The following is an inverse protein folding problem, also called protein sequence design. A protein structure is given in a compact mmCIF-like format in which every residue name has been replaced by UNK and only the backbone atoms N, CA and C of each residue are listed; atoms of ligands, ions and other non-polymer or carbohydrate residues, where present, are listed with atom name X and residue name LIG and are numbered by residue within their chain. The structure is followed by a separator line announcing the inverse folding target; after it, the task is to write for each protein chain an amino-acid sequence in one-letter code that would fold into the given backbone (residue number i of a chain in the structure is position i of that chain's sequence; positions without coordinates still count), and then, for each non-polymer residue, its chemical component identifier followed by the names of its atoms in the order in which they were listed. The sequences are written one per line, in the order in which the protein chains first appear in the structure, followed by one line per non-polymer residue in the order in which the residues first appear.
data_IF_661097312196
#
_entry.id   IF_661097312196
#
_cell.length_a   1.000
_cell.length_b   1.000
_cell.length_c   1.000
_cell.angle_alpha   90.00
_cell.angle_beta   90.00
_cell.angle_gamma   90.00
#
_symmetry.space_group_name_H-M   'P 1'
#
loop_
_entity.id
_entity.type
_entity.pdbx_description
1 polymer ?
#
# COMPACT_ATOMS: atom_id res chain seq x y z
N UNK A 1 -11.52 -28.89 1.30
CA UNK A 1 -11.06 -27.89 2.41
C UNK A 1 -12.06 -27.00 2.51
N UNK A 2 -12.48 -26.08 3.37
CA UNK A 2 -13.24 -25.08 3.84
C UNK A 2 -12.22 -24.12 3.69
N UNK A 3 -11.86 -23.22 2.67
CA UNK A 3 -10.98 -22.01 2.91
C UNK A 3 -11.55 -21.24 4.05
N UNK A 4 -10.70 -20.44 4.99
CA UNK A 4 -11.65 -19.55 5.42
C UNK A 4 -11.70 -17.96 4.78
N UNK A 5 -12.67 -17.76 5.07
CA UNK A 5 -13.12 -15.90 4.34
C UNK A 5 -12.00 -15.09 5.06
N UNK A 6 -10.82 -15.32 5.39
CA UNK A 6 -10.49 -14.39 6.26
C UNK A 6 -8.93 -15.07 6.01
N UNK A 7 -8.61 -15.95 4.78
CA UNK A 7 -7.49 -16.50 4.76
C UNK A 7 -6.04 -15.33 4.76
N UNK A 8 -6.14 -14.49 3.89
CA UNK A 8 -5.19 -13.13 3.54
C UNK A 8 -4.85 -12.92 4.82
N UNK A 9 -5.66 -12.96 5.47
CA UNK A 9 -5.83 -11.79 6.88
C UNK A 9 -4.79 -12.47 7.67
N UNK A 10 -5.54 -13.72 8.13
CA UNK A 10 -5.01 -14.75 8.82
C UNK A 10 -3.22 -15.12 8.77
N UNK A 11 -2.73 -14.65 7.05
CA UNK A 11 -1.81 -15.26 6.79
C UNK A 11 -0.82 -13.67 7.40
N UNK A 12 -1.68 -12.91 7.13
CA UNK A 12 -0.76 -11.65 7.41
C UNK A 12 -0.37 -11.63 9.09
N UNK A 13 -1.55 -11.85 9.96
CA UNK A 13 -1.70 -12.07 11.48
C UNK A 13 -0.67 -12.89 11.59
N UNK A 14 -0.26 -13.93 11.10
CA UNK A 14 0.32 -15.06 11.45
C UNK A 14 1.92 -14.75 10.98
N UNK A 15 2.74 -14.19 9.74
CA UNK A 15 3.83 -13.78 9.55
C UNK A 15 3.96 -12.69 10.23
N UNK A 16 3.04 -11.72 10.66
CA UNK A 16 3.64 -10.48 11.03
C UNK A 16 4.15 -11.16 12.82
N UNK A 17 3.18 -12.04 13.38
CA UNK A 17 3.70 -12.49 14.76
C UNK A 17 4.95 -13.28 14.69
N UNK A 18 5.14 -14.21 13.57
CA UNK A 18 6.52 -14.56 13.17
C UNK A 18 7.69 -14.16 13.40
N UNK A 19 7.35 -12.78 12.10
CA UNK A 19 8.40 -11.82 12.50
C UNK A 19 8.85 -10.88 13.78
N UNK A 20 8.35 -10.80 14.74
CA UNK A 20 8.11 -10.45 16.04
C UNK A 20 8.92 -11.50 17.19
N UNK A 21 8.11 -12.90 16.74
CA UNK A 21 9.22 -13.60 17.59
C UNK A 21 10.37 -13.95 17.07
N UNK A 22 10.78 -14.11 16.00
CA UNK A 22 12.39 -13.84 15.40
C UNK A 22 12.63 -12.93 15.80
N UNK A 23 12.26 -11.62 15.50
CA UNK A 23 13.25 -10.98 15.58
C UNK A 23 13.19 -10.78 17.78
N UNK A 24 12.28 -10.63 18.24
CA UNK A 24 12.94 -11.23 20.10
C UNK A 24 13.72 -12.17 20.47
N UNK A 25 13.74 -13.23 19.93
CA UNK A 25 14.90 -14.48 19.70
C UNK A 25 16.25 -13.48 19.26
N UNK A 26 16.55 -13.40 18.10
CA UNK A 26 17.83 -12.36 17.33
C UNK A 26 18.12 -11.72 18.35
N UNK A 27 17.01 -10.85 18.86
CA UNK A 27 18.11 -9.61 20.20
C UNK A 27 18.15 -10.53 21.42
N UNK A 28 17.79 -11.50 21.55
CA UNK A 28 18.65 -12.07 22.88
C UNK A 28 19.62 -12.78 22.61
N UNK A 29 19.63 -13.43 21.50
CA UNK A 29 20.88 -14.19 21.17
C UNK A 29 22.07 -12.81 21.04
N UNK A 30 22.10 -12.03 20.07
CA UNK A 30 22.55 -10.97 20.13
C UNK A 30 23.07 -10.27 21.51
N UNK A 31 22.28 -10.36 22.48
CA UNK A 31 22.99 -9.79 23.49
C UNK A 31 23.53 -10.28 24.69
N UNK A 32 23.43 -11.38 24.02
CA UNK A 32 23.98 -12.57 24.90
C UNK A 32 25.82 -12.85 24.77
N UNK A 33 25.79 -12.73 23.60
CA UNK A 33 26.65 -13.17 22.98
C UNK A 33 28.01 -11.83 22.47
N UNK A 34 27.31 -11.00 22.39
CA UNK A 34 28.17 -9.77 21.54
C UNK A 34 28.30 -9.68 20.19
N UNK A 35 27.99 -8.29 19.18
CA UNK A 35 27.69 -8.09 18.02
C UNK A 35 29.22 -8.25 17.52
N UNK A 36 29.82 -9.59 17.96
CA UNK A 36 31.60 -9.59 17.25
C UNK A 36 31.85 -10.83 16.80
N UNK A 37 30.37 -11.98 16.45
CA UNK A 37 30.55 -13.16 15.70
C UNK A 37 29.87 -12.98 14.86
N UNK A 38 30.17 -14.05 14.03
CA UNK A 38 29.39 -14.19 12.59
C UNK A 38 27.78 -14.99 12.71
N UNK A 39 26.65 -14.16 13.60
CA UNK A 39 25.57 -14.49 13.42
C UNK A 39 24.53 -14.72 12.39
N UNK A 40 25.07 -14.85 11.17
CA UNK A 40 24.62 -15.31 9.35
C UNK A 40 23.36 -16.40 9.81
N UNK A 41 23.34 -17.07 10.75
CA UNK A 41 22.28 -17.89 11.00
C UNK A 41 20.60 -16.88 11.36
N UNK A 42 21.47 -15.84 12.41
CA UNK A 42 20.04 -15.17 13.17
C UNK A 42 19.91 -14.00 11.91
N UNK A 43 20.42 -13.73 10.78
CA UNK A 43 20.17 -12.48 10.19
C UNK A 43 19.15 -13.64 8.76
N UNK A 44 19.45 -14.79 8.73
CA UNK A 44 19.29 -15.73 7.49
C UNK A 44 17.93 -15.70 8.24
N UNK A 45 17.56 -16.07 9.32
CA UNK A 45 16.15 -16.18 9.82
C UNK A 45 15.13 -14.94 9.93
N UNK A 46 16.02 -14.25 10.50
CA UNK A 46 15.25 -12.48 10.49
C UNK A 46 14.75 -12.11 9.17
N UNK A 47 16.14 -12.36 7.54
CA UNK A 47 15.47 -12.33 6.69
C UNK A 47 14.18 -13.22 5.86
N UNK A 48 14.05 -14.62 6.07
CA UNK A 48 12.67 -15.55 5.82
C UNK A 48 11.87 -14.73 6.53
N UNK A 49 12.15 -14.67 7.55
CA UNK A 49 10.47 -14.52 8.41
C UNK A 49 9.89 -13.22 7.61
N UNK A 50 10.53 -11.99 7.26
CA UNK A 50 10.36 -10.50 6.70
C UNK A 50 10.11 -10.96 5.19
N UNK A 51 10.86 -11.72 4.72
CA UNK A 51 10.16 -12.61 3.37
C UNK A 51 9.12 -13.06 3.24
N UNK A 52 8.45 -13.86 3.76
CA UNK A 52 7.23 -14.31 4.74
C UNK A 52 6.38 -13.12 4.83
N UNK A 53 6.84 -12.14 5.40
CA UNK A 53 5.35 -11.20 5.75
C UNK A 53 5.38 -10.13 4.74
N UNK A 54 6.42 -10.05 3.75
CA UNK A 54 6.65 -9.63 2.14
C UNK A 54 5.17 -10.55 1.44
N UNK A 55 5.29 -11.67 1.13
CA UNK A 55 4.95 -12.47 0.80
C UNK A 55 3.34 -12.30 1.20
N UNK A 56 2.86 -12.05 2.26
CA UNK A 56 1.30 -12.63 3.21
C UNK A 56 0.67 -11.15 2.93
N UNK A 57 1.96 -10.08 2.74
CA UNK A 57 1.01 -8.36 2.73
C UNK A 57 0.63 -8.49 0.83
N UNK A 58 1.54 -8.73 0.36
CA UNK A 58 1.68 -9.03 -1.20
C UNK A 58 -0.39 -9.44 -1.41
N UNK A 59 -0.55 -10.83 -0.44
CA UNK A 59 -1.73 -11.52 -0.42
C UNK A 59 -2.51 -10.68 -0.31
N UNK A 60 -2.86 -9.92 0.61
CA UNK A 60 -3.22 -9.25 1.51
C UNK A 60 -3.92 -7.82 0.87
N UNK A 61 -2.66 -7.22 0.09
CA UNK A 61 -3.06 -6.20 -0.68
C UNK A 61 -3.26 -6.19 -2.36
N UNK A 62 -2.84 -7.35 -2.86
CA UNK A 62 -3.46 -8.05 -4.18
C UNK A 62 -4.55 -8.45 -4.46
N UNK A 63 -5.34 -8.74 -5.68
CA UNK A 63 -6.13 -9.72 -6.05
C UNK A 63 -5.16 -11.15 -6.82
N UNK A 64 -6.00 -12.09 -7.12
CA UNK A 64 -5.66 -13.28 -7.52
C UNK A 64 -5.19 -13.17 -8.58
N UNK A 65 -5.22 -12.09 -9.38
CA UNK A 65 -4.39 -12.08 -10.96
C UNK A 65 -3.26 -10.70 -10.59
N UNK A 66 -2.88 -9.89 -9.23
CA UNK A 66 -1.71 -9.55 -9.22
C UNK A 66 -2.04 -7.91 -9.16
N UNK A 67 -3.17 -7.51 -9.60
CA UNK A 67 -3.75 -6.51 -9.28
C UNK A 67 -4.18 -5.57 -8.05
N UNK A 68 -3.08 -4.22 -7.18
CA UNK A 68 -3.60 -4.01 -6.09
C UNK A 68 -5.11 -3.39 -5.82
N UNK A 69 -5.20 -3.63 -5.00
CA UNK A 69 -6.44 -3.58 -4.36
C UNK A 69 -6.96 -2.07 -4.00
N UNK A 70 -5.92 -1.22 -4.12
CA UNK A 70 -5.90 0.15 -3.66
C UNK A 70 -4.72 0.62 -4.23
N UNK A 71 -5.06 2.15 -4.54
CA UNK A 71 -3.94 3.19 -4.78
C UNK A 71 -4.16 4.38 -4.06
N UNK A 72 -2.63 5.26 -3.74
CA UNK A 72 -3.05 6.36 -3.04
C UNK A 72 -2.21 7.54 -3.79
N UNK A 73 -2.68 8.50 -4.01
CA UNK A 73 -1.85 9.67 -4.58
C UNK A 73 -1.66 10.91 -3.82
N UNK A 74 -0.83 11.71 -4.13
CA UNK A 74 -0.90 12.49 -2.89
C UNK A 74 -0.22 14.19 -3.84
N UNK A 75 -1.48 14.85 -3.75
CA UNK A 75 -1.57 16.07 -4.95
C UNK A 75 -0.84 17.05 -4.13
N UNK A 76 -1.14 17.63 -2.74
CA UNK A 76 -0.48 18.41 -2.18
C UNK A 76 -0.46 18.22 -0.33
N UNK A 77 0.07 18.65 0.43
CA UNK A 77 -0.16 18.95 2.10
C UNK A 77 -0.92 18.54 2.90
N UNK A 78 -2.45 18.88 2.09
CA UNK A 78 -2.94 18.53 2.72
C UNK A 78 -4.70 17.35 1.86
N UNK A 79 -4.40 17.05 0.35
CA UNK A 79 -5.11 16.35 -0.03
C UNK A 79 -4.16 14.87 0.06
N UNK A 80 -5.03 13.92 0.19
CA UNK A 80 -4.65 12.35 -0.34
C UNK A 80 -5.90 12.01 -1.09
N UNK A 81 -5.62 11.10 -2.18
CA UNK A 81 -6.68 10.41 -3.17
C UNK A 81 -6.61 9.17 -2.85
N UNK A 82 -7.44 8.60 -2.21
CA UNK A 82 -7.55 6.70 -1.94
C UNK A 82 -8.66 6.64 -3.04
N UNK A 83 -8.32 5.18 -3.87
CA UNK A 83 -9.23 4.34 -4.65
C UNK A 83 -9.39 2.94 -4.76
N UNK A 84 -10.24 2.20 -4.29
CA UNK A 84 -10.18 1.02 -4.17
C UNK A 84 -10.76 0.32 -5.58
N UNK A 85 -9.67 -0.58 -5.89
CA UNK A 85 -10.74 -0.51 -7.34
C UNK A 85 -11.39 -2.27 -6.95
N UNK A 86 -12.28 -2.32 -8.66
CA UNK A 86 -13.10 -3.41 -7.99
C UNK A 86 -13.04 -4.81 -8.28
N UNK A 87 -12.57 -5.71 -7.54
CA UNK A 87 -12.38 -7.29 -8.07
C UNK A 87 -12.72 -7.93 -9.06
N UNK A 88 -14.02 -7.61 -9.76
CA UNK A 88 -14.46 -7.50 -10.93
C UNK A 88 -14.02 -6.33 -12.02
N UNK A 89 -13.23 -6.21 -12.88
CA UNK A 89 -13.11 -5.30 -13.99
C UNK A 89 -14.36 -5.12 -14.31
N UNK A 90 -14.72 -3.64 -14.17
CA UNK A 90 -16.04 -2.77 -14.86
C UNK A 90 -15.96 -2.42 -15.70
N UNK A 91 -14.62 -1.17 -15.87
CA UNK A 91 -14.83 -0.40 -17.12
C UNK A 91 -13.21 -0.75 -17.40
N UNK A 92 -12.85 -0.86 -18.77
CA UNK A 92 -11.79 -1.33 -19.70
C UNK A 92 -11.36 0.17 -19.93
N UNK A 93 -9.71 0.83 -19.74
CA UNK A 93 -9.16 1.98 -20.13
C UNK A 93 -9.55 3.04 -19.16
N UNK A 94 -8.90 4.06 -18.69
CA UNK A 94 -9.01 5.11 -18.10
C UNK A 94 -10.66 6.52 -18.28
N UNK A 95 -10.68 6.10 -17.23
CA UNK A 95 -12.14 6.83 -16.72
C UNK A 95 -11.71 7.96 -16.23
N UNK A 96 -12.37 9.09 -15.96
CA UNK A 96 -12.43 10.39 -14.62
C UNK A 96 -13.34 9.68 -13.84
N UNK A 97 -12.90 9.67 -12.85
CA UNK A 97 -13.59 9.20 -11.59
C UNK A 97 -14.23 10.76 -10.33
N UNK A 98 -13.52 11.73 -10.47
CA UNK A 98 -13.96 13.24 -10.20
C UNK A 98 -13.16 14.10 -10.35
N UNK A 99 -13.71 15.22 -10.33
CA UNK A 99 -12.62 16.78 -10.38
C UNK A 99 -13.26 17.74 -9.17
N UNK A 100 -12.27 17.97 -8.44
CA UNK A 100 -12.57 18.53 -7.44
C UNK A 100 -11.36 20.24 -7.36
N UNK A 101 -11.77 21.27 -6.61
CA UNK A 101 -11.32 22.31 -6.17
C UNK A 101 -9.87 22.02 -5.16
N UNK A 102 -8.96 22.13 -5.21
CA UNK A 102 -7.85 22.35 -4.21
C UNK A 102 -8.22 23.16 -3.17
N UNK A 103 -7.78 23.08 -2.39
CA UNK A 103 -7.53 23.39 -0.48
C UNK A 103 -7.22 24.76 -0.60
N UNK A 104 -7.79 26.09 -0.15
CA UNK A 104 -7.28 27.38 -0.37
C UNK A 104 -7.64 27.67 1.22
N UNK A 105 -6.47 28.30 1.58
CA UNK A 105 -7.69 29.80 2.81
C UNK A 105 -7.94 30.76 2.38
N UNK A 106 -9.19 31.33 2.87
CA UNK A 106 -9.74 32.17 2.78
C UNK A 106 -9.19 32.83 2.77
N UNK A 107 -9.21 34.18 1.61
CA UNK A 107 -8.52 35.26 1.30
C UNK A 107 -7.53 35.28 0.31
N UNK A 108 -7.04 34.07 0.16
CA UNK A 108 -5.90 33.45 -0.84
C UNK A 108 -6.59 33.18 -2.28
N UNK A 109 -5.35 33.39 -2.96
CA UNK A 109 -5.81 33.51 -4.27
C UNK A 109 -5.87 31.62 -4.20
N UNK A 110 -6.80 31.75 -6.02
CA UNK A 110 -7.59 30.30 -6.61
C UNK A 110 -6.33 29.36 -7.09
N UNK A 111 -6.28 28.20 -5.93
CA UNK A 111 -5.08 27.42 -6.18
C UNK A 111 -5.46 26.53 -7.84
N UNK A 112 -6.50 26.87 -8.08
CA UNK A 112 -7.11 25.63 -9.43
C UNK A 112 -7.58 24.55 -9.03
N UNK A 113 -7.59 23.11 -9.87
CA UNK A 113 -8.73 22.30 -9.35
C UNK A 113 -7.72 21.27 -9.92
N UNK A 114 -8.02 19.60 -9.69
CA UNK A 114 -7.69 18.64 -10.15
C UNK A 114 -8.48 17.74 -10.67
N UNK A 115 -8.30 16.58 -11.31
CA UNK A 115 -9.10 15.65 -12.42
C UNK A 115 -8.28 14.19 -11.69
N UNK A 116 -9.17 12.98 -11.14
CA UNK A 116 -8.47 11.98 -10.53
C UNK A 116 -9.24 11.11 -12.30
N UNK A 117 -8.16 10.38 -12.40
CA UNK A 117 -8.75 9.41 -13.76
C UNK A 117 -8.37 8.24 -12.88
N UNK A 118 -8.70 6.67 -13.52
CA UNK A 118 -8.64 5.61 -12.82
C UNK A 118 -8.69 4.30 -13.63
N UNK A 119 -7.74 3.60 -14.02
CA UNK A 119 -8.15 2.22 -14.92
C UNK A 119 -8.71 1.07 -13.95
N UNK A 120 -9.75 0.64 -13.94
CA UNK A 120 -10.15 -0.41 -12.67
C UNK A 120 -9.18 -1.87 -13.62
N UNK A 121 -8.94 -2.04 -14.91
CA UNK A 121 -8.13 -3.22 -15.70
C UNK A 121 -6.73 -3.32 -15.25
N UNK A 122 -6.21 -1.84 -15.61
CA UNK A 122 -4.79 -1.67 -15.19
C UNK A 122 -4.59 -1.71 -13.19
N UNK A 123 -5.45 -1.62 -12.72
CA UNK A 123 -5.63 -1.13 -11.56
C UNK A 123 -4.47 0.43 -10.96
N UNK A 124 -4.71 1.62 -11.84
CA UNK A 124 -4.13 2.62 -12.17
C UNK A 124 -4.85 3.80 -11.85
N UNK A 125 -3.99 5.26 -10.79
CA UNK A 125 -4.79 6.11 -10.85
C UNK A 125 -3.84 7.23 -11.07
N UNK A 126 -4.32 8.19 -11.47
CA UNK A 126 -3.94 9.59 -12.48
C UNK A 126 -4.43 10.49 -11.90
N UNK A 127 -3.92 11.66 -11.43
CA UNK A 127 -4.00 12.80 -10.89
C UNK A 127 -3.74 14.05 -12.06
N UNK A 128 -4.48 14.94 -12.75
CA UNK A 128 -4.18 15.90 -13.16
C UNK A 128 -4.17 17.03 -12.42
N UNK A 129 -3.49 18.06 -12.37
CA UNK A 129 -3.33 19.22 -11.71
C UNK A 129 -3.42 20.42 -12.54
N UNK A 130 -4.44 21.39 -12.14
CA UNK A 130 -4.82 22.58 -13.41
C UNK A 130 -4.69 24.05 -12.92
N UNK A 131 -4.22 24.85 -13.00
CA UNK A 131 -4.70 25.96 -12.37
C UNK A 131 -5.72 26.82 -12.74
N UNK A 132 -5.76 27.79 -11.89
CA UNK A 132 -7.22 28.79 -11.68
C UNK A 132 -7.83 29.01 -12.87
N UNK A 133 -7.13 29.40 -13.90
CA UNK A 133 -7.51 29.91 -15.42
C UNK A 133 -8.31 28.45 -16.12
N UNK A 134 -8.04 27.40 -15.88
CA UNK A 134 -8.44 26.53 -16.70
C UNK A 134 -9.75 25.99 -16.37
N UNK A 135 -10.76 25.57 -16.97
CA UNK A 135 -11.85 24.95 -16.92
C UNK A 135 -11.89 23.76 -16.40
N UNK A 136 -13.03 23.54 -15.27
CA UNK A 136 -13.24 22.48 -14.19
C UNK A 136 -13.84 21.43 -15.67
#
# INVERSE_FOLDING_TARGET
MSQSPSLATDMLIYAALGVVDCHSWVIDVLSDYGVCDEHEIETDALGDAVGDLHRATYEFSHYSDGRPIRATEVIDTGIHISHVFPAVVEHRGERLLFTDRRLRDPGTPDRGHFRVYVDDAAATMRVELYGPLEAI
#
